data_IF_979276252069
#
_entry.id   IF_979276252069
#
_cell.length_a   1.000
_cell.length_b   1.000
_cell.length_c   1.000
_cell.angle_alpha   90.00
_cell.angle_beta   90.00
_cell.angle_gamma   90.00
#
_symmetry.space_group_name_H-M   'P 1'
#
loop_
_entity.id
_entity.type
_entity.pdbx_description
1 polymer ?
#
# COMPACT_ATOMS: atom_id res chain seq x y z
N UNK A 1 -8.06 12.86 22.48
CA UNK A 1 -8.06 11.47 22.42
C UNK A 1 -6.11 11.53 22.41
N UNK A 2 -5.97 10.45 24.01
CA UNK A 2 -4.81 10.86 24.31
C UNK A 2 -3.77 9.82 23.51
N UNK A 3 -2.61 10.44 22.71
CA UNK A 3 -2.04 10.08 21.61
C UNK A 3 -0.56 9.15 22.32
N UNK A 4 -0.57 9.32 23.68
CA UNK A 4 0.33 8.59 24.01
C UNK A 4 -0.47 7.00 24.74
N UNK A 5 -1.15 6.53 25.14
CA UNK A 5 -2.47 5.69 25.11
C UNK A 5 -2.36 4.84 24.13
N UNK A 6 -2.49 5.76 23.26
CA UNK A 6 -2.63 4.94 21.46
C UNK A 6 -1.31 4.57 21.01
N UNK A 7 -0.42 5.33 21.18
CA UNK A 7 1.15 5.04 20.90
C UNK A 7 1.52 3.74 21.50
N UNK A 8 1.44 3.90 23.06
CA UNK A 8 1.37 2.71 23.99
C UNK A 8 0.34 1.36 23.45
N UNK A 9 -0.43 1.45 22.95
CA UNK A 9 -1.18 0.15 22.19
C UNK A 9 -0.43 -0.22 20.74
N UNK A 10 -0.15 0.83 20.37
CA UNK A 10 0.72 0.46 18.93
C UNK A 10 1.79 -0.14 19.39
N UNK A 11 2.44 -0.03 20.41
CA UNK A 11 3.87 -0.72 21.07
C UNK A 11 4.10 -1.50 21.39
N UNK A 12 2.52 -2.44 22.36
CA UNK A 12 2.56 -3.44 23.05
C UNK A 12 2.89 -4.34 22.09
N UNK A 13 3.88 -5.62 22.76
CA UNK A 13 3.95 -6.95 21.95
C UNK A 13 3.32 -8.33 22.76
N UNK A 14 2.45 -7.73 24.08
CA UNK A 14 1.68 -9.13 23.75
C UNK A 14 0.49 -9.39 23.04
N UNK A 15 -0.08 -8.39 22.43
CA UNK A 15 -1.21 -8.35 21.32
C UNK A 15 -1.58 -9.12 20.52
N UNK A 16 -2.64 -9.78 19.82
CA UNK A 16 -2.61 -10.32 19.34
C UNK A 16 -2.47 -9.43 17.60
N UNK A 17 -1.67 -9.59 16.07
CA UNK A 17 -1.76 -8.73 15.36
C UNK A 17 -3.13 -8.53 14.87
N UNK A 18 -4.00 -9.55 14.59
CA UNK A 18 -5.71 -9.20 13.70
C UNK A 18 -6.28 -8.06 14.19
N UNK A 19 -6.55 -7.40 15.44
CA UNK A 19 -7.50 -6.85 16.29
C UNK A 19 -6.99 -5.42 16.48
N UNK A 20 -6.81 -4.84 17.52
CA UNK A 20 -6.05 -3.49 17.49
C UNK A 20 -5.48 -2.60 16.87
N UNK A 21 -4.32 -3.37 16.20
CA UNK A 21 -3.38 -2.58 15.33
C UNK A 21 -3.44 -1.78 14.35
N UNK A 22 -4.62 -2.45 13.15
CA UNK A 22 -5.36 -1.40 11.84
C UNK A 22 -5.79 -0.53 13.08
N UNK A 23 -6.78 -0.38 13.90
CA UNK A 23 -7.31 0.54 14.38
C UNK A 23 -6.93 1.61 14.88
N UNK A 24 -5.67 1.08 16.03
CA UNK A 24 -4.62 2.06 16.48
C UNK A 24 -3.68 3.20 15.39
N UNK A 25 -3.22 2.15 14.27
CA UNK A 25 -2.68 3.46 13.28
C UNK A 25 -4.00 4.32 12.31
N UNK A 26 -5.16 3.91 12.19
CA UNK A 26 -5.95 4.38 11.67
C UNK A 26 -6.20 5.68 13.08
N UNK A 27 -5.69 5.37 13.99
CA UNK A 27 -6.42 6.89 15.03
C UNK A 27 -5.04 7.29 14.72
N UNK A 28 -3.67 6.60 14.96
CA UNK A 28 -2.64 7.39 14.60
C UNK A 28 -2.56 8.36 13.83
N UNK A 29 -2.86 7.82 12.53
CA UNK A 29 -2.76 9.07 11.32
C UNK A 29 -4.24 9.98 11.35
N UNK A 30 -5.25 9.65 11.55
CA UNK A 30 -6.70 10.56 12.13
C UNK A 30 -5.67 11.65 12.76
N UNK A 31 -5.07 11.28 14.03
CA UNK A 31 -4.55 12.30 15.12
C UNK A 31 -3.47 13.47 14.67
N UNK A 32 -2.80 12.26 13.34
CA UNK A 32 -1.50 13.24 12.89
C UNK A 32 -0.66 14.02 13.59
N UNK A 33 0.46 14.65 13.07
CA UNK A 33 1.38 15.28 13.55
C UNK A 33 2.48 14.79 13.84
N UNK A 34 3.74 15.46 15.02
CA UNK A 34 5.11 14.85 15.35
C UNK A 34 5.33 13.78 16.56
N UNK A 35 3.87 14.10 17.38
CA UNK A 35 3.87 12.85 18.08
C UNK A 35 3.16 11.43 17.86
N UNK A 36 2.56 11.49 17.08
CA UNK A 36 2.34 9.91 15.96
C UNK A 36 2.90 9.45 14.77
N UNK A 37 4.45 10.61 14.29
CA UNK A 37 5.18 10.06 13.99
C UNK A 37 6.12 9.56 14.95
N UNK A 38 6.28 9.70 15.92
CA UNK A 38 7.34 9.49 16.79
C UNK A 38 6.93 8.36 17.45
N UNK A 39 5.97 7.85 17.78
CA UNK A 39 5.06 6.47 18.05
C UNK A 39 5.42 5.46 16.87
N UNK A 40 4.92 6.05 15.65
CA UNK A 40 5.30 5.13 14.58
C UNK A 40 6.51 4.80 14.56
N UNK A 41 7.19 5.65 13.98
CA UNK A 41 8.98 5.52 14.23
C UNK A 41 9.79 4.49 15.35
N UNK A 42 9.41 4.82 16.37
CA UNK A 42 9.65 3.90 17.66
C UNK A 42 9.13 2.59 17.50
N UNK A 43 8.25 2.05 16.54
CA UNK A 43 7.55 1.28 16.44
C UNK A 43 8.63 0.02 15.75
N UNK A 44 8.55 0.92 14.84
CA UNK A 44 9.61 0.45 12.94
C UNK A 44 10.92 0.24 13.57
N UNK A 45 11.50 0.65 14.76
CA UNK A 45 12.96 0.52 15.41
C UNK A 45 12.84 -0.87 16.42
N UNK A 46 11.98 -1.04 17.39
CA UNK A 46 11.89 -2.22 18.08
C UNK A 46 10.81 -3.12 18.07
N UNK A 47 10.10 -3.34 17.11
CA UNK A 47 9.11 -4.37 17.01
C UNK A 47 10.27 -5.30 15.58
N UNK A 48 9.67 -6.60 15.70
CA UNK A 48 9.62 -7.94 15.38
C UNK A 48 9.16 -8.10 13.80
N UNK A 49 8.05 -7.33 13.88
CA UNK A 49 7.28 -7.80 12.80
C UNK A 49 7.06 -7.17 11.61
N UNK A 50 7.83 -7.42 10.70
CA UNK A 50 8.38 -6.62 9.42
C UNK A 50 7.19 -6.29 8.73
N UNK A 51 5.92 -6.96 9.06
CA UNK A 51 4.23 -6.75 8.06
C UNK A 51 3.68 -5.18 8.80
N UNK A 52 4.32 -4.94 10.22
CA UNK A 52 3.51 -4.34 10.72
C UNK A 52 4.81 -2.98 10.92
N UNK A 53 5.69 -2.88 10.17
CA UNK A 53 6.71 -2.13 10.02
C UNK A 53 6.74 -1.40 8.55
N UNK A 54 6.08 -2.18 7.39
CA UNK A 54 5.64 -1.73 6.16
C UNK A 54 4.21 -1.29 6.72
N UNK A 55 3.24 -2.17 7.48
CA UNK A 55 1.74 -0.91 7.33
C UNK A 55 2.38 0.41 8.39
N UNK A 56 3.26 0.53 9.06
CA UNK A 56 3.33 1.65 9.09
C UNK A 56 3.66 3.12 8.38
N UNK A 57 5.13 2.46 7.35
CA UNK A 57 5.48 3.11 6.65
C UNK A 57 4.44 3.75 5.76
N UNK A 58 3.71 2.62 5.16
CA UNK A 58 2.16 3.23 4.47
C UNK A 58 1.45 4.20 4.97
N UNK A 59 1.13 4.15 6.18
CA UNK A 59 0.41 4.90 7.13
C UNK A 59 1.08 6.47 7.06
N UNK A 60 2.23 6.22 7.61
CA UNK A 60 3.36 7.60 7.48
C UNK A 60 3.20 8.14 5.90
N UNK A 61 2.93 7.65 4.74
CA UNK A 61 2.77 8.16 3.12
C UNK A 61 1.53 8.62 2.90
N UNK A 62 0.57 7.73 3.87
CA UNK A 62 -1.04 8.28 3.95
C UNK A 62 -1.43 9.78 5.02
N UNK A 63 -0.74 10.00 5.68
CA UNK A 63 -0.66 10.93 6.25
C UNK A 63 -0.51 12.11 5.65
N UNK A 64 0.01 12.24 4.17
CA UNK A 64 0.72 13.33 3.66
C UNK A 64 1.40 14.63 4.83
N UNK A 65 2.14 14.59 5.11
CA UNK A 65 2.57 15.36 6.60
C UNK A 65 4.30 14.78 6.11
N UNK A 66 4.94 16.41 5.49
CA UNK A 66 6.06 16.52 5.57
C UNK A 66 6.82 16.21 6.41
N UNK A 67 6.43 16.19 7.55
CA UNK A 67 7.10 15.99 9.02
C UNK A 67 7.64 14.37 9.13
N UNK A 68 6.91 13.17 8.00
CA UNK A 68 7.38 12.13 8.27
C UNK A 68 8.64 11.89 6.93
N UNK A 69 8.64 12.98 6.33
CA UNK A 69 10.26 12.71 5.16
C UNK A 69 11.32 12.17 5.79
N UNK A 70 11.89 12.67 7.06
CA UNK A 70 13.04 12.70 7.31
C UNK A 70 13.02 10.87 8.44
N UNK A 71 11.65 10.07 8.80
CA UNK A 71 11.41 9.11 9.38
C UNK A 71 11.84 8.47 8.34
N UNK A 72 11.07 8.20 7.00
CA UNK A 72 11.23 7.67 5.55
C UNK A 72 11.98 7.64 4.92
N UNK A 73 13.22 8.20 4.95
CA UNK A 73 14.60 8.65 4.27
C UNK A 73 14.95 7.67 5.05
N UNK A 74 15.01 7.46 6.33
CA UNK A 74 15.60 6.87 7.76
C UNK A 74 15.51 5.27 7.33
N UNK A 75 13.92 4.84 7.45
CA UNK A 75 13.58 3.89 7.39
C UNK A 75 14.69 3.02 5.52
N UNK A 76 14.26 3.64 4.23
CA UNK A 76 14.38 3.40 3.09
C UNK A 76 15.84 2.91 3.23
N UNK A 77 16.80 4.15 3.72
CA UNK A 77 18.45 3.64 3.66
C UNK A 77 19.16 3.12 4.93
N UNK A 78 18.30 2.61 5.58
CA UNK A 78 18.43 1.58 6.55
C UNK A 78 18.94 0.34 5.84
N UNK A 79 20.39 0.20 5.66
CA UNK A 79 20.43 -1.40 5.20
C UNK A 79 20.04 -3.08 5.97
N UNK A 80 19.24 -3.05 7.35
CA UNK A 80 18.99 -3.89 8.10
C UNK A 80 17.59 -4.64 8.08
N UNK A 81 17.32 -3.14 7.45
CA UNK A 81 15.31 -2.94 7.17
C UNK A 81 15.21 -3.82 5.97
N UNK A 82 13.95 -5.12 6.44
CA UNK A 82 14.06 -5.95 5.17
C UNK A 82 13.16 -4.91 4.06
N UNK A 83 13.16 -5.90 2.71
CA UNK A 83 13.17 -4.99 1.36
C UNK A 83 11.54 -4.66 1.28
N UNK A 84 10.96 -5.15 2.06
CA UNK A 84 9.11 -5.35 2.09
C UNK A 84 9.13 -3.28 2.54
N UNK A 85 9.89 -3.33 3.83
CA UNK A 85 9.34 -2.22 4.31
C UNK A 85 10.31 -0.87 4.16
N UNK A 86 11.48 -1.15 3.19
CA UNK A 86 11.77 -0.19 2.55
C UNK A 86 11.36 0.27 1.05
N UNK A 87 10.63 -0.91 0.67
CA UNK A 87 9.91 -0.81 -0.67
C UNK A 87 8.16 0.84 -0.14
N UNK A 88 8.01 -0.10 0.83
CA UNK A 88 7.21 0.88 1.11
C UNK A 88 7.38 1.98 1.98
N UNK A 89 8.46 2.75 2.31
CA UNK A 89 8.99 3.46 2.41
C UNK A 89 9.37 4.89 1.31
N UNK A 90 10.28 4.31 0.22
CA UNK A 90 10.16 4.51 -1.11
C UNK A 90 8.62 5.22 -1.91
N UNK A 91 7.46 4.04 -1.33
CA UNK A 91 6.43 4.50 -2.45
C UNK A 91 5.77 5.58 -1.62
N UNK A 92 6.06 5.79 0.05
CA UNK A 92 5.35 6.55 0.80
C UNK A 92 6.34 7.65 0.49
N UNK A 93 7.31 7.86 0.20
CA UNK A 93 8.41 9.83 -0.36
C UNK A 93 7.67 9.61 -1.76
N UNK A 94 7.38 8.98 -2.38
CA UNK A 94 7.16 9.70 -4.06
C UNK A 94 5.50 10.22 -3.71
N UNK A 95 4.57 9.24 -2.55
CA UNK A 95 3.51 9.90 -2.84
C UNK A 95 3.38 11.26 -2.07
N UNK A 96 4.76 11.57 -1.03
CA UNK A 96 4.83 12.82 -0.69
C UNK A 96 4.80 13.81 -1.19
N UNK A 97 5.66 13.60 -2.69
CA UNK A 97 5.53 14.66 -3.89
C UNK A 97 7.18 15.16 -3.80
N UNK A 98 7.01 16.53 -4.31
CA UNK A 98 8.80 16.94 -5.41
C UNK A 98 10.11 17.52 -3.51
N UNK A 99 9.42 17.69 -2.55
CA UNK A 99 10.26 17.92 -1.49
C UNK A 99 11.64 17.35 -2.27
N UNK A 100 12.88 18.15 -2.00
CA UNK A 100 14.20 18.11 -2.69
C UNK A 100 14.92 17.28 -2.17
N UNK A 101 14.87 16.76 -0.67
CA UNK A 101 14.97 16.23 0.38
C UNK A 101 14.63 14.58 -0.17
N UNK A 102 13.70 14.37 -0.87
CA UNK A 102 12.77 13.16 -1.10
C UNK A 102 13.54 12.39 -2.55
N UNK A 103 13.66 13.41 -3.16
CA UNK A 103 14.50 13.36 -4.49
C UNK A 103 16.25 13.19 -4.63
N UNK A 104 16.80 13.50 -3.38
CA UNK A 104 17.84 13.36 -2.81
C UNK A 104 18.61 12.42 -2.71
N UNK A 105 17.10 11.74 -1.81
CA UNK A 105 17.15 10.52 -1.14
C UNK A 105 17.31 9.27 -1.76
N UNK A 106 16.39 9.30 -2.95
CA UNK A 106 16.21 8.60 -3.56
C UNK A 106 17.17 8.20 -4.88
N UNK A 107 17.62 9.64 -5.51
CA UNK A 107 18.84 9.04 -6.11
C UNK A 107 19.26 8.58 -5.77
N UNK A 108 20.39 8.85 -4.22
CA UNK A 108 21.50 8.07 -3.34
C UNK A 108 20.77 6.74 -3.42
N UNK A 109 20.09 6.32 -3.63
CA UNK A 109 20.07 4.66 -3.07
C UNK A 109 19.68 3.81 -4.95
N UNK A 110 19.12 4.75 -5.47
CA UNK A 110 19.11 4.22 -7.16
C UNK A 110 21.39 3.66 -7.31
N UNK A 111 22.11 4.84 -6.51
CA UNK A 111 23.54 4.42 -6.89
C UNK A 111 24.20 3.43 -5.71
N UNK A 112 23.42 2.83 -5.18
CA UNK A 112 24.13 2.13 -4.13
C UNK A 112 23.93 0.60 -5.00
N UNK A 113 25.43 -0.16 -4.55
CA UNK A 113 25.18 -1.31 -5.28
C UNK A 113 24.60 -2.09 -4.49
N UNK A 114 24.11 -3.54 -4.99
CA UNK A 114 23.43 -4.95 -4.60
C UNK A 114 21.82 -4.50 -3.52
N UNK A 115 21.30 -3.75 -4.69
CA UNK A 115 20.01 -3.55 -4.09
C UNK A 115 18.92 -4.49 -4.01
N UNK A 116 18.03 -4.50 -3.03
CA UNK A 116 16.94 -5.67 -3.50
C UNK A 116 15.86 -5.14 -4.81
N UNK A 117 15.59 -6.12 -5.61
CA UNK A 117 15.15 -5.51 -6.98
C UNK A 117 13.59 -4.61 -6.56
N UNK A 118 12.66 -5.18 -5.42
CA UNK A 118 11.42 -4.57 -4.64
C UNK A 118 11.78 -2.81 -4.74
N UNK A 119 12.95 -2.59 -3.98
CA UNK A 119 13.35 -1.51 -3.74
C UNK A 119 13.64 -0.51 -5.05
N UNK A 120 14.22 -1.23 -5.95
CA UNK A 120 15.29 -0.81 -6.91
C UNK A 120 13.76 -0.24 -7.94
N UNK A 121 12.93 -1.08 -7.90
CA UNK A 121 11.45 -0.74 -9.08
C UNK A 121 11.06 0.58 -8.11
N UNK A 122 10.25 -0.11 -7.13
CA UNK A 122 9.66 1.52 -6.54
C UNK A 122 10.66 2.71 -6.38
N UNK A 123 11.65 2.68 -6.03
CA UNK A 123 12.10 4.04 -5.76
C UNK A 123 12.65 4.34 -7.24
N UNK A 124 12.50 3.69 -8.40
CA UNK A 124 12.60 4.32 -9.99
C UNK A 124 11.10 4.84 -10.18
N UNK A 125 10.22 3.91 -9.87
CA UNK A 125 8.19 4.87 -9.62
C UNK A 125 8.31 5.83 -9.09
N UNK A 126 9.01 6.42 -8.09
CA UNK A 126 8.68 7.54 -7.02
C UNK A 126 9.51 8.42 -8.05
N UNK A 127 10.52 8.06 -8.73
CA UNK A 127 11.69 9.14 -9.11
C UNK A 127 10.92 9.67 -10.88
N UNK A 128 10.44 8.89 -11.09
CA UNK A 128 9.75 8.88 -12.63
C UNK A 128 8.51 8.10 -12.87
N UNK A 129 7.25 8.03 -12.27
CA UNK A 129 5.95 7.82 -12.18
C UNK A 129 5.70 8.05 -13.96
N UNK A 130 5.65 6.80 -14.23
CA UNK A 130 4.92 6.32 -15.43
C UNK A 130 3.60 7.45 -15.63
N UNK A 131 3.84 8.51 -17.11
CA UNK A 131 2.75 8.94 -17.74
C UNK A 131 1.47 7.97 -17.91
N UNK A 132 0.00 8.61 -17.17
CA UNK A 132 -1.27 7.97 -16.83
C UNK A 132 -1.76 8.57 -17.48
N UNK A 133 -2.65 7.79 -18.18
CA UNK A 133 -2.63 6.39 -18.64
C UNK A 133 -2.48 5.78 -20.21
N UNK A 134 -2.25 4.56 -20.39
CA UNK A 134 -2.02 4.31 -21.56
C UNK A 134 -3.25 4.67 -22.45
N UNK A 135 -3.13 5.02 -24.02
CA UNK A 135 -4.58 5.01 -24.72
C UNK A 135 -5.31 3.44 -24.79
N UNK A 136 -6.80 3.55 -24.41
CA UNK A 136 -7.54 2.27 -24.40
C UNK A 136 -7.49 1.41 -25.92
N UNK A 137 -6.65 2.17 -26.66
CA UNK A 137 -6.73 0.95 -28.06
C UNK A 137 -6.21 0.15 -27.45
N UNK A 138 -4.76 -0.08 -26.87
CA UNK A 138 -3.65 -0.94 -26.69
C UNK A 138 -4.17 -2.46 -25.43
N UNK A 139 -3.81 -3.32 -26.27
CA UNK A 139 -3.96 -4.89 -25.54
C UNK A 139 -3.80 -4.54 -24.10
N UNK A 140 -4.13 -4.26 -23.16
CA UNK A 140 -4.01 -3.84 -22.09
C UNK A 140 -3.47 -5.44 -21.55
N UNK A 141 -4.15 -6.24 -21.55
CA UNK A 141 -4.14 -7.19 -20.65
C UNK A 141 -2.92 -8.42 -21.28
N UNK A 142 -2.72 -8.20 -22.77
CA UNK A 142 -1.33 -8.61 -23.23
C UNK A 142 -0.06 -7.69 -23.06
N UNK A 143 -0.45 -6.68 -22.60
CA UNK A 143 0.67 -6.00 -21.75
C UNK A 143 0.87 -6.41 -20.14
N UNK A 144 0.01 -6.43 -19.55
CA UNK A 144 0.01 -6.55 -18.25
C UNK A 144 0.79 -8.47 -18.33
N UNK A 145 0.64 -9.28 -18.95
CA UNK A 145 1.16 -10.73 -19.14
C UNK A 145 2.51 -10.93 -19.64
N UNK A 146 2.62 -9.55 -20.35
CA UNK A 146 4.34 -9.72 -20.95
C UNK A 146 5.29 -9.83 -20.06
N UNK A 147 5.52 -10.69 -19.09
CA UNK A 147 6.50 -11.01 -18.22
C UNK A 147 8.05 -10.55 -18.95
N UNK A 148 8.37 -10.18 -20.05
CA UNK A 148 9.50 -9.89 -20.80
C UNK A 148 9.64 -8.17 -21.19
N UNK A 149 7.92 -7.55 -20.83
CA UNK A 149 7.89 -6.12 -21.01
C UNK A 149 8.36 -5.30 -19.81
N UNK A 150 9.07 -4.13 -20.27
CA UNK A 150 9.33 -3.16 -19.27
C UNK A 150 8.11 -3.13 -17.93
N UNK A 151 8.75 -2.96 -16.51
CA UNK A 151 7.79 -3.05 -15.63
C UNK A 151 7.11 -1.71 -15.88
N UNK A 152 7.10 -0.63 -16.09
CA UNK A 152 6.48 0.28 -16.16
C UNK A 152 5.42 0.63 -16.86
N UNK A 153 5.69 -0.24 -18.04
CA UNK A 153 4.52 -0.63 -19.08
C UNK A 153 3.25 -1.40 -18.43
N UNK A 154 3.94 -2.39 -17.99
CA UNK A 154 3.06 -3.39 -17.12
C UNK A 154 2.20 -2.96 -15.92
N UNK A 155 2.70 -2.01 -14.87
CA UNK A 155 1.93 -1.37 -14.00
C UNK A 155 0.96 -0.01 -14.73
N UNK A 156 1.33 0.50 -15.80
CA UNK A 156 -0.01 1.36 -16.53
C UNK A 156 -0.39 0.21 -16.73
N UNK A 157 -0.46 -0.15 -17.33
CA UNK A 157 -1.76 -1.63 -18.11
C UNK A 157 -2.29 -2.18 -16.84
N UNK A 158 -1.61 -2.76 -15.71
CA UNK A 158 -2.84 -2.90 -14.26
C UNK A 158 -3.42 -1.80 -14.03
N UNK A 159 -3.06 -0.52 -13.80
CA UNK A 159 -3.60 0.66 -13.26
C UNK A 159 -4.22 1.32 -13.82
N UNK A 160 -4.57 0.76 -15.64
CA UNK A 160 -5.56 0.63 -16.37
C UNK A 160 -6.59 0.31 -16.16
N UNK A 161 -6.25 -1.31 -15.85
CA UNK A 161 -7.63 -2.17 -15.96
C UNK A 161 -8.33 -2.24 -14.54
N UNK A 162 -7.77 -1.48 -13.75
CA UNK A 162 -7.98 -1.24 -12.17
C UNK A 162 -9.24 -0.41 -12.51
N UNK A 163 -8.93 1.00 -13.09
CA UNK A 163 -9.73 1.86 -13.46
C UNK A 163 -10.34 1.57 -14.56
N UNK A 164 -11.06 0.80 -15.37
CA UNK A 164 -11.98 -0.41 -16.09
C UNK A 164 -12.53 -0.68 -14.93
N UNK A 165 -12.43 -1.43 -14.01
CA UNK A 165 -13.50 -2.44 -13.26
C UNK A 165 -13.78 -2.92 -13.77
N UNK A 166 -14.01 -3.69 -14.93
CA UNK A 166 -15.15 -4.88 -15.67
C UNK A 166 -14.18 -5.76 -15.13
N UNK A 167 -15.68 -7.42 -15.43
CA UNK A 167 -14.90 -8.57 -15.10
C UNK A 167 -13.52 -9.00 -15.45
N UNK A 168 -13.62 -8.91 -17.43
CA UNK A 168 -12.63 -8.99 -18.37
C UNK A 168 -11.25 -8.68 -17.26
N UNK A 169 -10.93 -7.36 -17.03
CA UNK A 169 -9.79 -6.64 -16.20
C UNK A 169 -9.74 -7.09 -15.11
N UNK A 170 -10.53 -7.59 -14.10
CA UNK A 170 -10.33 -8.51 -12.84
C UNK A 170 -9.97 -9.72 -13.17
N UNK A 171 -10.41 -9.94 -14.25
CA UNK A 171 -9.97 -11.92 -14.57
C UNK A 171 -8.42 -11.60 -14.82
N UNK A 172 -8.16 -10.48 -15.56
CA UNK A 172 -6.63 -10.55 -16.10
C UNK A 172 -6.03 -9.97 -14.92
N UNK A 173 -5.82 -9.04 -14.13
CA UNK A 173 -5.86 -9.13 -13.02
C UNK A 173 -5.27 -10.36 -11.93
N UNK A 174 -6.48 -11.06 -11.65
CA UNK A 174 -6.51 -12.29 -10.88
C UNK A 174 -5.56 -13.44 -11.71
N UNK A 175 -5.30 -13.17 -12.73
CA UNK A 175 -4.38 -14.32 -13.59
C UNK A 175 -2.87 -13.45 -13.72
N UNK A 176 -2.34 -12.16 -13.62
CA UNK A 176 -1.28 -11.30 -13.20
C UNK A 176 -1.19 -11.97 -12.02
N UNK A 177 -1.44 -11.76 -10.86
CA UNK A 177 -1.48 -12.38 -9.71
C UNK A 177 -1.29 -14.36 -9.35
N UNK A 178 -1.87 -14.66 -9.97
CA UNK A 178 -1.58 -16.40 -10.03
C UNK A 178 -0.29 -16.62 -10.66
N UNK A 179 -0.48 -16.06 -11.74
CA UNK A 179 0.92 -16.72 -13.04
C UNK A 179 1.77 -16.13 -13.02
N UNK A 180 2.16 -15.04 -12.87
CA UNK A 180 3.29 -13.57 -12.96
C UNK A 180 4.53 -14.73 -11.97
N UNK A 181 5.41 -14.64 -12.40
CA UNK A 181 6.66 -15.38 -12.46
C UNK A 181 7.90 -14.37 -11.75
N UNK A 182 7.83 -13.44 -12.57
CA UNK A 182 8.76 -12.51 -12.89
C UNK A 182 9.10 -11.96 -11.73
N UNK A 183 7.94 -10.74 -11.14
CA UNK A 183 8.08 -10.17 -10.09
C UNK A 183 7.20 -10.57 -8.85
N UNK A 184 7.80 -10.73 -7.19
CA UNK A 184 7.02 -10.67 -6.52
C UNK A 184 6.19 -8.62 -5.89
N UNK A 185 7.20 -8.04 -6.53
CA UNK A 185 6.37 -6.91 -5.93
C UNK A 185 5.39 -6.45 -6.98
N UNK A 186 5.34 -7.05 -8.64
CA UNK A 186 4.01 -6.89 -9.53
C UNK A 186 3.17 -7.56 -9.08
N UNK A 187 3.27 -9.08 -8.21
CA UNK A 187 2.05 -9.16 -7.72
C UNK A 187 1.51 -9.13 -6.60
N UNK A 188 2.25 -8.51 -5.30
CA UNK A 188 1.89 -7.65 -4.47
C UNK A 188 0.89 -6.55 -4.99
N UNK A 189 1.45 -5.61 -6.26
CA UNK A 189 0.87 -4.61 -6.44
C UNK A 189 0.01 -4.79 -7.27
N UNK A 190 -0.66 -5.69 -8.28
CA UNK A 190 -2.02 -6.52 -8.39
C UNK A 190 -2.73 -6.93 -7.54
N UNK A 191 -2.06 -7.29 -6.14
CA UNK A 191 -3.49 -7.50 -5.03
C UNK A 191 -4.08 -6.43 -4.38
N UNK A 192 -3.13 -5.36 -4.70
CA UNK A 192 -3.87 -4.15 -3.53
C UNK A 192 -4.71 -3.59 -5.01
N UNK A 193 -4.18 -3.42 -6.27
CA UNK A 193 -4.99 -2.93 -7.16
C UNK A 193 -6.75 -3.80 -6.98
N UNK A 194 -6.44 -4.98 -6.97
CA UNK A 194 -7.73 -5.87 -6.89
C UNK A 194 -8.49 -5.64 -5.90
N UNK A 195 -8.01 -5.13 -4.64
CA UNK A 195 -8.49 -4.72 -3.16
C UNK A 195 -9.13 -3.59 -3.59
N UNK A 196 -8.75 -2.39 -4.13
CA UNK A 196 -9.13 -1.33 -4.46
C UNK A 196 -10.31 -1.51 -5.39
N UNK A 197 -10.28 -2.17 -6.37
CA UNK A 197 -11.54 -2.47 -7.40
C UNK A 197 -12.77 -2.97 -6.94
N UNK A 198 -12.70 -3.54 -5.27
CA UNK A 198 -14.01 -4.75 -4.63
C UNK A 198 -14.51 -2.97 -3.78
N UNK A 199 -13.70 -1.67 -3.62
CA UNK A 199 -14.58 -0.71 -3.29
C UNK A 199 -15.66 0.08 -3.67
N UNK A 200 -15.40 -0.10 -5.46
CA UNK A 200 -16.02 0.63 -5.92
C UNK A 200 -17.56 0.03 -6.70
N UNK A 201 -17.85 -1.08 -6.71
CA UNK A 201 -18.82 -1.93 -7.68
C UNK A 201 -19.16 -3.36 -7.49
N UNK A 202 -20.18 -4.28 -7.29
CA UNK A 202 -20.78 -5.52 -7.42
C UNK A 202 -20.08 -6.11 -6.52
N UNK A 203 -21.52 -6.94 -5.82
CA UNK A 203 -21.33 -8.11 -5.50
C UNK A 203 -20.69 -9.73 -5.95
N UNK A 204 -20.92 -9.28 -7.17
CA UNK A 204 -20.59 -10.92 -7.95
C UNK A 204 -18.59 -10.70 -8.14
N UNK A 205 -18.45 -9.28 -8.07
CA UNK A 205 -16.95 -9.05 -7.92
C UNK A 205 -16.16 -9.58 -6.71
N UNK A 206 -17.31 -9.08 -5.62
CA UNK A 206 -16.35 -9.19 -3.98
C UNK A 206 -16.46 -10.78 -4.44
N UNK A 207 -17.63 -11.71 -4.71
CA UNK A 207 -17.21 -12.93 -4.40
C UNK A 207 -16.16 -13.75 -5.40
N UNK A 208 -15.70 -13.29 -6.69
CA UNK A 208 -14.89 -14.11 -7.09
C UNK A 208 -13.42 -13.40 -6.61
N UNK A 209 -13.21 -12.43 -6.32
CA UNK A 209 -12.25 -11.87 -5.74
C UNK A 209 -11.81 -12.76 -4.62
N UNK A 210 -12.99 -13.05 -3.57
CA UNK A 210 -13.03 -13.47 -2.34
C UNK A 210 -12.44 -14.79 -2.29
N UNK A 211 -13.16 -15.28 -3.32
CA UNK A 211 -12.53 -16.83 -3.58
C UNK A 211 -11.35 -17.03 -4.12
N UNK A 212 -10.93 -16.30 -4.72
CA UNK A 212 -8.87 -15.93 -5.53
C UNK A 212 -8.65 -15.54 -4.32
N UNK A 213 -8.78 -14.55 -3.57
CA UNK A 213 -7.54 -14.53 -2.83
C UNK A 213 -7.75 -15.26 -1.07
N UNK A 214 -8.60 -16.18 -0.98
CA UNK A 214 -8.79 -16.99 -0.13
C UNK A 214 -7.52 -18.33 -0.77
N UNK A 215 -7.83 -18.72 -1.96
CA UNK A 215 -6.86 -19.80 -3.06
C UNK A 215 -5.47 -19.68 -2.78
N UNK A 216 -5.75 -17.96 -2.79
CA UNK A 216 -3.97 -17.42 -2.74
C UNK A 216 -3.51 -17.50 -1.57
N UNK A 217 -3.70 -17.37 -0.37
CA UNK A 217 -3.51 -16.69 0.88
C UNK A 217 -3.64 -18.53 1.67
N UNK A 218 -3.84 -19.56 0.99
CA UNK A 218 -4.04 -20.74 1.16
C UNK A 218 -2.63 -21.92 0.58
N UNK A 219 -2.12 -21.17 -0.71
CA UNK A 219 -1.20 -21.88 -1.04
C UNK A 219 0.06 -20.89 -0.97
N UNK A 220 0.56 -19.74 -0.86
CA UNK A 220 2.26 -19.20 -0.87
C UNK A 220 2.55 -18.50 0.56
N UNK A 221 1.65 -18.68 1.67
CA UNK A 221 2.43 -18.50 3.16
C UNK A 221 2.33 -16.76 3.09
N UNK A 222 1.39 -16.35 4.27
CA UNK A 222 1.38 -14.87 5.18
C UNK A 222 1.36 -14.20 3.99
N UNK A 223 2.54 -13.65 3.34
CA UNK A 223 2.41 -12.32 2.50
C UNK A 223 0.98 -11.70 1.70
N UNK A 224 0.16 -12.79 1.60
CA UNK A 224 -0.90 -11.69 0.43
C UNK A 224 -2.20 -11.48 1.75
N UNK A 225 -1.99 -12.29 2.79
CA UNK A 225 -3.13 -12.01 3.84
C UNK A 225 -3.36 -10.10 4.32
N UNK A 226 -2.34 -9.35 4.17
CA UNK A 226 -2.74 -8.13 5.19
C UNK A 226 -3.64 -7.26 3.88
N UNK A 227 -3.88 -7.61 2.72
CA UNK A 227 -5.26 -6.82 2.22
C UNK A 227 -6.03 -7.56 2.11
N UNK A 228 -6.40 -8.84 2.41
CA UNK A 228 -7.77 -9.44 2.22
C UNK A 228 -8.11 -9.23 3.84
N UNK A 229 -8.00 -9.29 4.62
CA UNK A 229 -8.80 -8.65 5.97
C UNK A 229 -9.04 -7.13 6.08
N UNK A 230 -8.12 -6.42 5.49
CA UNK A 230 -8.73 -5.56 5.35
C UNK A 230 -10.14 -4.29 4.62
N UNK A 231 -9.98 -5.90 3.16
CA UNK A 231 -11.35 -5.51 3.02
C UNK A 231 -12.62 -6.49 3.24
N UNK A 232 -12.78 -7.56 4.40
CA UNK A 232 -13.68 -8.21 5.03
C UNK A 232 -14.59 -6.93 6.10
N UNK A 233 -13.65 -5.84 6.47
CA UNK A 233 -13.55 -4.50 7.51
C UNK A 233 -14.56 -3.35 6.44
N UNK A 234 -15.27 -3.66 5.41
CA UNK A 234 -15.33 -2.47 4.33
C UNK A 234 -16.50 -1.87 4.99
N UNK A 235 -16.71 -0.23 4.43
CA UNK A 235 -17.01 0.93 5.33
C UNK A 235 -19.10 0.45 5.80
N UNK A 236 -19.48 -0.83 5.49
CA UNK A 236 -20.56 -1.22 6.21
C UNK A 236 -20.95 -1.96 7.00
N UNK A 237 -19.83 -2.60 7.58
CA UNK A 237 -19.27 -3.81 8.57
C UNK A 237 -18.86 -3.26 9.77
N UNK A 238 -19.03 -1.96 9.90
CA UNK A 238 -19.03 -1.15 11.11
C UNK A 238 -20.20 -1.08 11.99
N UNK A 239 -20.72 -2.07 12.34
CA UNK A 239 -21.99 -2.02 13.41
C UNK A 239 -21.90 -3.81 13.82
N UNK A 240 -21.10 -4.63 14.86
CA UNK A 240 -21.26 -4.89 16.43
C UNK A 240 -20.80 -5.16 17.15
N UNK A 241 -19.94 -4.59 17.90
CA UNK A 241 -20.59 -4.32 19.56
C UNK A 241 -20.18 -3.14 19.46
N UNK A 242 -21.47 -2.20 20.41
CA UNK A 242 -21.61 -1.04 21.04
C UNK A 242 -20.72 -0.71 21.84
N UNK A 243 -20.40 0.91 22.16
CA UNK A 243 -21.25 1.84 22.33
C UNK A 243 -21.46 2.85 21.55
N UNK A 244 -22.33 4.04 21.70
CA UNK A 244 -22.96 4.59 20.79
C UNK A 244 -22.87 5.93 21.63
N UNK A 245 -21.66 6.37 20.96
CA UNK A 245 -21.45 8.03 20.75
C UNK A 245 -20.58 8.15 19.77
N UNK A 246 -20.70 8.80 18.65
CA UNK A 246 -19.34 10.00 17.66
C UNK A 246 -20.11 10.23 16.65
N UNK A 247 -19.58 11.43 16.22
CA UNK A 247 -19.70 12.24 15.03
C UNK A 247 -19.86 11.48 14.08
N UNK A 248 -21.10 12.32 12.52
CA UNK A 248 -20.30 11.87 11.14
C UNK A 248 -18.76 11.77 10.63
N UNK A 249 -18.55 10.35 9.88
CA UNK A 249 -17.77 10.06 9.52
C UNK A 249 -17.09 10.99 8.39
N UNK A 250 -15.79 11.77 8.30
CA UNK A 250 -15.10 12.90 7.52
C UNK A 250 -15.66 11.88 6.29
N UNK A 251 -15.48 12.86 5.06
CA UNK A 251 -15.26 12.50 3.65
C UNK A 251 -13.95 11.65 3.51
N UNK A 252 -13.98 10.27 1.83
CA UNK A 252 -12.89 10.40 1.72
C UNK A 252 -12.49 11.27 1.06
N UNK A 253 -10.77 10.24 1.55
CA UNK A 253 -9.79 11.52 1.54
C UNK A 253 -9.08 10.97 0.25
N UNK A 254 -8.54 12.37 -0.54
CA UNK A 254 -8.23 12.45 -1.67
C UNK A 254 -6.45 11.67 -2.02
N UNK A 255 -6.25 10.88 -2.34
CA UNK A 255 -5.12 10.15 -3.28
C UNK A 255 -3.86 11.04 -3.25
N UNK A 256 -2.80 11.04 -3.31
CA UNK A 256 -1.89 11.70 -3.71
C UNK A 256 -2.19 12.15 -4.98
N UNK A 257 -1.15 13.40 -5.29
CA UNK A 257 -1.69 13.91 -6.80
C UNK A 257 -1.71 12.89 -8.21
N UNK A 258 -0.39 12.02 -7.90
CA UNK A 258 -0.11 11.09 -9.11
C UNK A 258 -1.27 9.85 -9.33
N UNK A 259 -2.06 9.83 -8.23
CA UNK A 259 -3.09 8.67 -8.16
C UNK A 259 -4.75 8.96 -8.41
N UNK A 260 -5.01 10.25 -7.91
CA UNK A 260 -5.83 10.76 -8.04
C UNK A 260 -6.22 11.97 -9.09
N UNK A 261 -7.41 11.97 -9.94
CA UNK A 261 -8.04 12.90 -10.85
C UNK A 261 -9.46 13.49 -10.12
N UNK A 262 -9.70 14.49 -9.52
CA UNK A 262 -11.26 14.87 -9.81
C UNK A 262 -11.76 14.76 -11.28
N UNK A 263 -12.91 13.74 -11.15
CA UNK A 263 -13.50 13.86 -12.11
C UNK A 263 -13.94 15.83 -12.43
N UNK A 264 -13.76 16.55 -13.52
CA UNK A 264 -14.49 17.69 -13.81
C UNK A 264 -15.60 17.47 -15.52
#
# INVERSE_FOLDING_TARGET
MDIDRVGKVLHDKSRPPQGALPCTLFTLRSIGGKSSLEWMQKTIKEDSSELLKHEIAYVMGQMQDAEAIEGLISILSDPKMEPIVRHEAAEALGALGEDPKIRKALESILNSKDLPIEVTETVSLALSPPPFPLDFSSNLESLLHNESEDIFIRYRAMFSLRNKGDTDSIQSLCRGLIHDKSSALFRHEVAYVLGQIQSFESKNITTITNSLLLIIAYNKGVLLLVWAFWIESGPSLVFIFQDQSFSPLPPPIPLPPYFTFSLH
#
